data_IF_157387800589
#
_entry.id   IF_157387800589
#
_cell.length_a   1.000
_cell.length_b   1.000
_cell.length_c   1.000
_cell.angle_alpha   90.00
_cell.angle_beta   90.00
_cell.angle_gamma   90.00
#
_symmetry.space_group_name_H-M   'P 1'
#
loop_
_entity.id
_entity.type
_entity.pdbx_description
1 polymer ?
#
# COMPACT_ATOMS: atom_id res chain seq x y z
N UNK A 1 -9.32 -15.56 6.62
CA UNK A 1 -7.73 -15.00 5.93
C UNK A 1 -7.15 -13.75 6.14
N UNK A 2 -6.25 -13.37 6.83
CA UNK A 2 -5.78 -11.83 6.67
C UNK A 2 -4.70 -11.64 5.94
N UNK A 3 -5.09 -10.72 5.11
CA UNK A 3 -4.89 -10.34 4.10
C UNK A 3 -3.49 -9.25 4.49
N UNK A 4 -2.75 -8.78 3.74
CA UNK A 4 -2.27 -8.27 3.59
C UNK A 4 -1.82 -6.50 2.84
N UNK A 5 -2.14 -4.93 3.31
CA UNK A 5 -1.89 -4.13 2.40
C UNK A 5 -0.89 -3.21 2.27
N UNK A 6 -0.43 -2.85 1.12
CA UNK A 6 0.37 -1.70 1.46
C UNK A 6 -0.56 -0.48 0.72
N UNK A 7 -0.76 0.73 1.52
CA UNK A 7 -1.46 1.69 1.41
C UNK A 7 -0.97 2.57 1.08
N UNK A 8 -1.12 3.35 -0.25
CA UNK A 8 -0.38 4.37 -1.05
C UNK A 8 -1.29 5.60 -0.29
N UNK A 9 -0.50 6.63 -0.20
CA UNK A 9 -1.38 8.31 0.18
C UNK A 9 -2.40 8.55 0.29
N UNK A 10 -3.06 8.30 -1.36
CA UNK A 10 -4.06 8.91 -1.86
C UNK A 10 -4.73 8.07 -1.38
N UNK A 11 -4.76 6.75 -0.57
CA UNK A 11 -6.02 5.85 0.20
C UNK A 11 -6.35 6.73 1.26
N UNK A 12 -7.57 7.13 1.70
CA UNK A 12 -8.24 7.61 2.45
C UNK A 12 -8.29 6.93 3.91
N UNK A 13 -7.85 7.40 5.00
CA UNK A 13 -7.46 7.14 6.42
C UNK A 13 -8.93 6.03 6.87
N UNK A 14 -10.12 6.19 6.25
CA UNK A 14 -11.59 5.65 6.59
C UNK A 14 -11.28 4.12 5.85
N UNK A 15 -10.96 3.99 4.89
CA UNK A 15 -10.43 2.44 3.69
C UNK A 15 -9.61 2.08 4.69
N UNK A 16 -8.46 2.43 5.20
CA UNK A 16 -7.71 1.61 6.07
C UNK A 16 -8.14 1.38 7.39
N UNK A 17 -9.03 2.33 7.85
CA UNK A 17 -9.44 2.30 9.11
C UNK A 17 -10.73 0.55 9.21
N UNK A 18 -11.28 0.88 7.77
CA UNK A 18 -12.61 -0.46 7.66
C UNK A 18 -11.95 -1.93 7.31
N UNK A 19 -10.68 -1.97 6.91
CA UNK A 19 -9.88 -2.99 6.66
C UNK A 19 -9.18 -4.01 7.73
N UNK A 20 -8.56 -2.56 8.68
CA UNK A 20 -8.11 -2.75 9.62
C UNK A 20 -8.84 -3.98 10.63
N UNK A 21 -10.21 -3.07 10.80
CA UNK A 21 -11.23 -3.28 11.45
C UNK A 21 -11.78 -5.06 11.34
N UNK A 22 -11.78 -5.27 10.07
CA UNK A 22 -11.95 -6.78 9.13
C UNK A 22 -10.69 -8.02 9.24
N UNK A 23 -9.54 -7.48 10.42
CA UNK A 23 -8.80 -8.46 10.72
C UNK A 23 -7.31 -8.49 9.77
N UNK A 24 -7.31 -7.49 8.80
CA UNK A 24 -6.70 -7.14 7.67
C UNK A 24 -4.87 -6.03 8.37
N UNK A 25 -3.71 -6.64 8.18
CA UNK A 25 -2.84 -6.11 7.84
C UNK A 25 -2.93 -4.90 7.10
N UNK A 26 -2.00 -3.92 7.40
CA UNK A 26 -2.08 -2.16 6.31
C UNK A 26 -1.05 -1.81 7.07
N UNK A 27 0.17 -1.73 5.85
CA UNK A 27 1.39 -0.97 6.01
C UNK A 27 0.85 0.32 5.41
N UNK A 28 1.54 1.21 5.72
CA UNK A 28 1.32 2.82 4.76
C UNK A 28 2.79 2.95 4.18
N UNK A 29 2.53 3.00 3.05
CA UNK A 29 3.60 3.41 2.25
C UNK A 29 4.71 4.27 2.86
N UNK A 30 4.34 5.19 3.38
CA UNK A 30 5.59 6.23 3.78
C UNK A 30 5.97 5.56 4.73
N UNK A 31 5.80 4.18 5.26
CA UNK A 31 6.42 3.82 6.55
C UNK A 31 8.09 2.79 6.01
N UNK A 32 7.54 2.65 5.00
CA UNK A 32 8.43 1.59 4.07
C UNK A 32 9.71 2.23 2.73
N UNK A 33 8.75 3.13 2.66
CA UNK A 33 9.38 4.02 0.98
C UNK A 33 8.96 5.68 0.97
N UNK A 34 9.67 6.44 0.39
CA UNK A 34 9.33 7.31 0.43
C UNK A 34 8.16 7.63 -0.65
N UNK A 35 7.20 8.65 -0.50
CA UNK A 35 6.07 8.80 -0.80
C UNK A 35 5.56 9.25 -2.36
N UNK A 36 7.39 9.61 -3.01
CA UNK A 36 7.53 9.83 -4.07
C UNK A 36 8.85 9.14 -5.02
N UNK A 37 8.52 7.54 -4.42
CA UNK A 37 9.41 6.48 -4.89
C UNK A 37 8.69 6.10 -5.83
N UNK A 38 9.16 5.97 -7.11
CA UNK A 38 8.44 5.41 -8.10
C UNK A 38 7.82 4.27 -8.07
N UNK A 39 7.05 3.99 -9.53
CA UNK A 39 6.08 3.22 -8.82
C UNK A 39 6.35 1.42 -9.35
N UNK A 40 7.87 1.40 -10.03
CA UNK A 40 8.56 0.29 -10.03
C UNK A 40 9.03 -0.13 -8.60
N UNK A 41 9.47 1.01 -7.84
CA UNK A 41 10.26 0.39 -6.11
C UNK A 41 8.95 0.24 -5.64
N UNK A 42 7.26 1.10 -5.61
CA UNK A 42 6.82 1.11 -4.99
C UNK A 42 5.80 -0.63 -5.07
N UNK A 43 5.98 -1.29 -6.61
CA UNK A 43 5.28 -2.62 -6.74
C UNK A 43 6.13 -3.68 -6.16
N UNK A 44 7.50 -3.33 -6.32
CA UNK A 44 8.57 -4.27 -5.80
C UNK A 44 8.98 -4.40 -4.35
N UNK A 45 8.43 -3.39 -3.51
CA UNK A 45 8.22 -3.31 -2.11
C UNK A 45 7.01 -3.71 -1.55
N UNK A 46 5.87 -3.94 -2.73
CA UNK A 46 4.65 -4.54 -2.23
C UNK A 46 4.63 -6.05 -2.36
N UNK A 47 5.48 -6.62 -3.44
CA UNK A 47 5.78 -7.68 -3.34
C UNK A 47 6.97 -8.57 -2.41
N UNK A 48 7.54 -7.78 -1.92
CA UNK A 48 8.48 -8.34 -1.10
C UNK A 48 8.12 -8.32 0.33
N UNK A 49 7.20 -7.58 0.54
CA UNK A 49 6.57 -7.45 1.78
C UNK A 49 5.31 -8.98 2.01
N UNK A 50 5.05 -9.20 0.66
CA UNK A 50 3.60 -10.12 0.77
C UNK A 50 2.30 -9.36 0.62
N UNK A 51 2.01 -7.82 0.13
CA UNK A 51 0.83 -7.04 0.10
C UNK A 51 0.58 -6.82 -1.05
N UNK A 52 -0.81 -6.92 -0.95
CA UNK A 52 -1.63 -6.14 -2.07
C UNK A 52 -1.46 -4.37 -1.80
N UNK A 53 -1.05 -4.17 -2.78
CA UNK A 53 -0.74 -2.67 -3.26
C UNK A 53 -2.45 -2.21 -3.27
N UNK A 54 -3.01 -1.03 -2.24
CA UNK A 54 -3.98 -0.48 -2.81
C UNK A 54 -3.73 1.21 -3.17
N UNK A 55 -4.03 0.90 -4.54
CA UNK A 55 -3.78 2.13 -5.47
C UNK A 55 -2.23 2.34 -6.11
N UNK A 56 -2.26 3.18 -7.14
CA UNK A 56 -0.97 3.29 -7.96
C UNK A 56 -1.54 3.71 -9.13
N UNK A 57 -0.98 5.15 -9.14
CA UNK A 57 -1.18 6.00 -10.33
C UNK A 57 0.20 5.64 -11.45
N UNK A 58 0.18 4.83 -12.19
CA UNK A 58 0.58 4.43 -13.04
C UNK A 58 1.44 5.42 -13.83
N UNK A 59 2.38 5.83 -13.56
CA UNK A 59 3.06 6.85 -14.68
C UNK A 59 3.38 6.62 -15.77
N UNK A 60 2.93 6.73 -16.98
CA UNK A 60 3.28 6.40 -17.77
C UNK A 60 4.86 6.54 -18.69
N UNK A 61 5.84 5.43 -19.33
CA UNK A 61 6.76 5.11 -19.42
C UNK A 61 7.58 6.56 -20.06
#
# INVERSE_FOLDING_TARGET
MSLRFLSDQCVPAEVVGVLRQRGHDVVALRQVLHPRSPDDLVIAKAQELGCVLLFLLASPP
#
